data_IF_579099324533
#
_entry.id   IF_579099324533
#
_cell.length_a   1.000
_cell.length_b   1.000
_cell.length_c   1.000
_cell.angle_alpha   90.00
_cell.angle_beta   90.00
_cell.angle_gamma   90.00
#
_symmetry.space_group_name_H-M   'P 1'
#
loop_
_entity.id
_entity.type
_entity.pdbx_description
1 polymer ?
#
# COMPACT_ATOMS: atom_id res chain seq x y z
N UNK A 1 7.20 82.88 26.53
CA UNK A 1 6.53 81.41 26.45
C UNK A 1 6.09 80.97 25.87
N UNK A 2 5.45 81.49 24.51
CA UNK A 2 5.69 80.47 22.92
C UNK A 2 6.53 79.87 22.58
N UNK A 3 7.97 80.45 22.77
CA UNK A 3 8.90 79.68 21.78
C UNK A 3 9.33 78.36 22.57
N UNK A 4 9.02 78.49 24.31
CA UNK A 4 9.01 77.03 25.36
C UNK A 4 8.24 75.90 24.88
N UNK A 5 6.98 76.12 24.60
CA UNK A 5 5.67 75.30 24.38
C UNK A 5 5.71 74.67 22.49
N UNK A 6 6.82 75.48 21.95
CA UNK A 6 7.21 75.11 20.40
C UNK A 6 7.85 73.93 20.33
N UNK A 7 9.14 74.09 21.38
CA UNK A 7 9.95 72.68 21.51
C UNK A 7 9.66 71.45 22.13
N UNK A 8 8.83 72.14 23.07
CA UNK A 8 8.14 70.32 23.88
C UNK A 8 7.21 70.00 22.97
N UNK A 9 6.67 70.97 22.17
CA UNK A 9 5.47 70.12 21.08
C UNK A 9 6.04 69.24 19.56
N UNK A 10 7.23 69.98 19.41
CA UNK A 10 8.72 69.06 18.78
C UNK A 10 9.23 68.00 19.42
N UNK A 11 9.69 68.09 20.44
CA UNK A 11 10.42 66.77 21.22
C UNK A 11 9.35 66.17 21.31
N UNK A 12 8.14 65.97 21.87
CA UNK A 12 6.78 64.73 21.66
C UNK A 12 6.66 64.56 20.76
N UNK A 13 6.72 65.18 19.58
CA UNK A 13 5.95 64.36 18.08
C UNK A 13 7.29 63.27 18.08
N UNK A 14 8.76 63.69 18.02
CA UNK A 14 10.54 62.89 17.33
C UNK A 14 9.83 61.78 18.16
N UNK A 15 9.71 62.04 19.91
CA UNK A 15 9.54 60.47 20.76
C UNK A 15 8.36 59.61 20.04
N UNK A 16 7.32 60.17 19.99
CA UNK A 16 5.79 58.88 19.40
C UNK A 16 6.45 58.85 18.15
N UNK A 17 7.26 59.19 17.09
CA UNK A 17 7.69 58.92 15.72
C UNK A 17 8.31 57.50 16.28
N UNK A 18 9.56 57.83 17.12
CA UNK A 18 10.38 56.90 17.56
C UNK A 18 9.82 55.55 18.31
N UNK A 19 8.70 56.01 19.28
CA UNK A 19 8.31 54.82 19.48
C UNK A 19 7.50 54.15 18.80
N UNK A 20 6.70 54.70 17.89
CA UNK A 20 5.53 53.78 16.84
C UNK A 20 6.64 53.23 15.75
N UNK A 21 8.02 53.52 15.58
CA UNK A 21 9.20 52.77 14.25
C UNK A 21 9.32 51.57 15.47
N UNK A 22 9.92 51.69 16.85
CA UNK A 22 10.13 50.91 17.46
C UNK A 22 8.92 49.64 17.82
N UNK A 23 7.74 50.12 17.40
CA UNK A 23 6.55 49.34 17.53
C UNK A 23 6.64 48.44 16.11
N UNK A 24 6.51 49.42 15.61
CA UNK A 24 6.32 48.62 14.39
C UNK A 24 7.45 47.75 13.52
N UNK A 25 8.99 47.94 14.41
CA UNK A 25 10.00 47.39 13.49
C UNK A 25 9.89 45.86 14.99
N UNK A 26 9.31 45.84 15.90
CA UNK A 26 9.26 44.07 16.56
C UNK A 26 7.98 43.61 16.21
N UNK A 27 7.09 43.88 15.45
CA UNK A 27 6.05 43.40 14.58
C UNK A 27 6.41 42.59 13.28
N UNK A 28 7.81 42.86 13.37
CA UNK A 28 8.15 42.40 11.28
C UNK A 28 8.84 40.91 12.30
N UNK A 29 8.83 39.70 12.28
CA UNK A 29 9.16 38.84 12.06
C UNK A 29 10.59 38.81 11.11
N UNK A 30 11.25 37.97 11.34
CA UNK A 30 12.40 37.73 10.19
C UNK A 30 12.01 36.69 9.34
N UNK A 31 12.34 36.19 7.94
CA UNK A 31 12.44 35.27 7.48
C UNK A 31 12.43 34.12 8.09
N UNK A 32 13.31 33.76 8.89
CA UNK A 32 14.00 32.37 9.49
C UNK A 32 12.62 31.94 10.50
N UNK A 33 12.28 33.14 11.44
CA UNK A 33 11.53 33.36 12.13
C UNK A 33 9.89 32.59 11.88
N UNK A 34 9.34 33.71 10.38
CA UNK A 34 8.48 33.25 10.31
C UNK A 34 8.14 31.26 9.43
N UNK A 35 9.83 31.04 8.97
CA UNK A 35 9.53 29.93 8.65
C UNK A 35 9.93 28.50 9.67
N UNK A 36 10.55 28.63 10.79
CA UNK A 36 10.42 28.37 11.77
C UNK A 36 9.08 27.64 12.56
N UNK A 37 8.16 29.15 12.48
CA UNK A 37 6.82 28.51 13.03
C UNK A 37 6.04 27.99 11.81
N UNK A 38 6.02 28.34 10.66
CA UNK A 38 5.71 27.48 9.68
C UNK A 38 5.98 25.85 9.21
N UNK A 39 7.01 25.97 9.57
CA UNK A 39 7.89 24.19 9.41
C UNK A 39 8.31 23.82 11.31
N UNK A 40 7.77 23.85 12.23
CA UNK A 40 8.04 23.25 13.16
C UNK A 40 9.07 21.85 13.19
N UNK A 41 9.76 21.56 14.21
CA UNK A 41 11.19 20.50 14.50
C UNK A 41 9.90 19.38 14.33
N UNK A 42 10.09 17.90 14.05
CA UNK A 42 9.86 16.87 13.35
C UNK A 42 9.19 16.62 15.10
N UNK A 43 7.88 16.23 15.19
CA UNK A 43 7.72 15.38 16.19
C UNK A 43 7.52 13.73 16.40
N UNK A 44 8.11 13.60 15.14
CA UNK A 44 8.81 11.91 15.28
C UNK A 44 10.07 11.91 14.54
N UNK A 45 10.76 11.86 15.18
CA UNK A 45 12.51 11.17 14.18
C UNK A 45 12.69 10.17 13.48
N UNK A 46 12.61 10.75 11.97
CA UNK A 46 12.77 9.80 11.11
C UNK A 46 13.96 10.01 10.07
N UNK A 47 14.98 9.04 10.10
CA UNK A 47 16.05 9.29 9.30
C UNK A 47 16.36 8.24 7.95
N UNK A 48 15.29 7.13 8.61
CA UNK A 48 15.51 6.03 7.56
C UNK A 48 14.44 5.62 6.56
N UNK A 49 13.82 5.62 5.68
CA UNK A 49 12.27 5.06 4.81
C UNK A 49 13.36 3.91 3.81
N UNK A 50 12.81 2.72 4.16
CA UNK A 50 12.83 1.42 2.99
C UNK A 50 11.96 1.50 2.09
N UNK A 51 11.80 1.16 1.04
CA UNK A 51 10.88 0.80 -0.01
C UNK A 51 11.22 -0.45 -0.47
N UNK A 52 10.53 -1.67 -0.14
CA UNK A 52 10.66 -2.56 -0.80
C UNK A 52 10.45 -2.70 -2.58
N UNK A 53 11.56 -3.03 -2.72
CA UNK A 53 11.11 -3.98 -4.37
C UNK A 53 11.31 -5.35 -4.60
N UNK A 54 10.75 -5.70 -5.24
CA UNK A 54 10.85 -7.11 -6.08
C UNK A 54 10.12 -7.34 -7.40
N UNK A 55 10.53 -8.89 -8.02
CA UNK A 55 10.12 -8.55 -9.37
C UNK A 55 8.98 -8.62 -9.70
N UNK A 56 8.09 -7.93 -10.67
CA UNK A 56 6.18 -8.06 -10.31
C UNK A 56 6.02 -7.01 -9.55
N UNK A 57 6.52 -5.72 -8.70
CA UNK A 57 6.15 -4.82 -7.97
C UNK A 57 5.45 -4.53 -9.31
N UNK A 58 4.23 -3.70 -8.38
CA UNK A 58 3.74 -2.38 -9.05
C UNK A 58 3.68 -1.10 -8.84
N UNK A 59 4.75 -0.40 -10.01
CA UNK A 59 5.46 1.15 -10.57
C UNK A 59 5.12 2.14 -9.20
N UNK A 60 3.98 2.66 -9.66
CA UNK A 60 3.51 3.78 -8.27
C UNK A 60 3.06 3.05 -6.82
N UNK A 61 2.67 2.05 -6.66
CA UNK A 61 2.38 1.35 -5.86
C UNK A 61 3.84 1.41 -4.56
N UNK A 62 5.20 1.89 -5.45
CA UNK A 62 6.66 1.79 -4.75
C UNK A 62 6.88 3.39 -5.15
N UNK A 63 6.78 3.64 -6.47
CA UNK A 63 7.68 5.25 -6.50
C UNK A 63 6.71 6.02 -6.08
N UNK A 64 5.62 6.12 -6.17
CA UNK A 64 4.32 6.92 -5.11
C UNK A 64 4.62 7.48 -3.90
N UNK A 65 4.67 6.64 -2.95
CA UNK A 65 5.06 6.62 -1.45
C UNK A 65 6.85 7.34 -1.30
N UNK A 66 7.48 6.44 -2.26
CA UNK A 66 9.15 6.90 -2.43
C UNK A 66 9.01 8.41 -2.76
N UNK A 67 8.17 9.21 -3.53
CA UNK A 67 8.62 10.30 -4.18
C UNK A 67 8.08 11.64 -3.16
N UNK A 68 6.88 10.92 -2.28
CA UNK A 68 6.04 11.73 -1.12
C UNK A 68 7.17 11.75 0.26
N UNK A 69 7.85 10.55 0.68
CA UNK A 69 8.33 10.20 1.90
C UNK A 69 9.41 10.59 1.28
N UNK A 70 10.22 11.23 0.40
CA UNK A 70 11.26 11.53 -0.26
C UNK A 70 11.49 13.33 0.32
N UNK A 71 9.95 13.88 0.18
CA UNK A 71 9.81 15.28 0.82
C UNK A 71 10.27 15.80 2.36
N UNK A 72 10.63 14.15 3.23
CA UNK A 72 10.86 14.60 4.54
C UNK A 72 12.16 15.20 4.59
N UNK A 73 12.65 15.97 4.49
CA UNK A 73 14.15 16.93 5.20
C UNK A 73 14.72 16.65 5.95
N UNK A 74 16.15 15.83 6.32
CA UNK A 74 16.59 15.65 6.89
C UNK A 74 16.49 13.50 7.10
N UNK A 75 15.56 12.92 6.23
CA UNK A 75 15.46 11.63 6.11
C UNK A 75 16.03 10.78 4.70
N UNK A 76 16.59 10.14 4.62
CA UNK A 76 17.23 9.41 3.89
C UNK A 76 16.28 8.23 3.26
N UNK A 77 15.52 8.24 2.41
CA UNK A 77 14.38 7.22 1.04
C UNK A 77 14.93 6.57 0.34
N UNK A 78 15.11 5.43 0.71
CA UNK A 78 15.88 4.80 -0.61
C UNK A 78 15.02 3.10 -0.71
N UNK A 79 15.54 2.24 -2.10
CA UNK A 79 14.83 1.32 -2.12
C UNK A 79 15.60 -0.11 -1.78
N UNK A 80 15.09 -1.03 -1.41
CA UNK A 80 15.48 -2.12 -0.72
C UNK A 80 15.06 -3.05 -1.37
N UNK A 81 15.98 -3.85 -2.27
CA UNK A 81 15.28 -5.55 -2.42
C UNK A 81 15.51 -6.78 -2.37
N UNK A 82 15.33 -7.75 -2.91
CA UNK A 82 15.28 -9.25 -2.31
C UNK A 82 16.76 -9.37 -2.43
N UNK A 83 17.11 -9.04 -3.42
CA UNK A 83 18.40 -8.81 -4.33
C UNK A 83 19.35 -7.73 -4.75
N UNK A 84 20.10 -7.62 -4.82
CA UNK A 84 21.04 -6.15 -5.24
C UNK A 84 21.10 -6.07 -6.92
N UNK A 85 20.63 -5.58 -7.53
CA UNK A 85 20.85 -5.54 -8.97
C UNK A 85 19.63 -5.06 -9.50
N UNK A 86 18.98 -5.25 -10.86
CA UNK A 86 18.14 -5.01 -11.53
C UNK A 86 16.67 -5.52 -11.84
N UNK A 87 15.70 -4.98 -10.53
CA UNK A 87 14.22 -5.08 -10.38
C UNK A 87 13.68 -5.07 -11.34
N UNK A 88 12.82 -6.02 -11.85
CA UNK A 88 11.45 -5.30 -13.15
C UNK A 88 10.03 -5.14 -12.17
N UNK A 89 9.62 -4.39 -12.36
CA UNK A 89 8.36 -4.39 -12.38
C UNK A 89 7.49 -5.16 -12.88
N UNK A 90 6.04 -5.07 -12.83
CA UNK A 90 4.83 -5.76 -13.58
C UNK A 90 4.63 -5.35 -14.95
N UNK A 91 5.40 -4.24 -15.52
CA UNK A 91 4.91 -4.24 -17.10
C UNK A 91 6.52 -4.41 -17.79
N UNK A 92 7.41 -4.36 -17.35
CA UNK A 92 8.93 -4.88 -17.30
C UNK A 92 9.87 -3.33 -17.21
N UNK A 93 9.72 -2.51 -16.44
CA UNK A 93 10.25 -1.28 -15.99
C UNK A 93 11.22 -1.52 -14.89
N UNK A 94 12.88 -1.29 -15.35
CA UNK A 94 13.46 -1.65 -14.64
C UNK A 94 14.21 -0.66 -13.68
N UNK A 95 14.56 -0.91 -12.23
CA UNK A 95 14.82 -0.17 -11.64
C UNK A 95 16.35 -0.88 -10.54
N UNK A 96 17.40 -0.14 -10.73
CA UNK A 96 19.03 -0.33 -10.05
C UNK A 96 18.84 -0.10 -8.45
N UNK A 97 18.86 -1.76 -8.02
CA UNK A 97 18.73 -1.47 -5.98
C UNK A 97 19.86 -1.67 -5.93
N UNK A 98 20.49 -0.97 -4.71
CA UNK A 98 22.11 -1.06 -4.69
C UNK A 98 22.19 -1.34 -3.38
N UNK A 99 21.08 -1.93 -2.44
CA UNK A 99 20.95 -2.97 -0.93
C UNK A 99 19.69 -3.88 -1.07
N UNK A 100 19.85 -4.67 -0.28
CA UNK A 100 18.98 -5.79 -0.53
C UNK A 100 18.93 -6.04 1.16
N UNK A 101 18.08 -6.92 1.28
CA UNK A 101 17.40 -7.33 2.54
C UNK A 101 18.31 -8.25 3.47
N UNK A 102 19.15 -8.51 2.86
CA UNK A 102 20.25 -9.00 3.76
C UNK A 102 21.14 -7.78 4.71
N UNK A 103 21.40 -7.13 3.87
CA UNK A 103 22.21 -5.27 4.57
C UNK A 103 21.40 -5.16 5.60
N UNK A 104 19.97 -4.65 5.30
CA UNK A 104 19.19 -3.58 5.64
C UNK A 104 18.62 -4.09 7.45
N UNK A 105 19.32 -4.10 8.37
CA UNK A 105 18.85 -4.41 9.66
C UNK A 105 18.07 -3.70 10.63
N UNK A 106 17.64 -2.68 9.88
CA UNK A 106 16.73 -0.99 10.25
C UNK A 106 16.22 -0.33 9.86
N UNK A 107 15.01 0.02 9.62
CA UNK A 107 14.44 1.84 8.78
C UNK A 107 13.64 2.09 10.20
N UNK A 108 13.49 3.31 9.79
CA UNK A 108 12.06 3.79 10.90
C UNK A 108 10.89 3.64 10.26
N UNK A 109 10.89 3.84 8.67
CA UNK A 109 9.60 3.36 8.26
C UNK A 109 10.10 1.97 7.25
N UNK A 110 9.18 1.38 7.02
CA UNK A 110 8.98 0.37 5.93
C UNK A 110 7.68 0.24 5.01
N UNK A 111 8.03 0.67 3.80
CA UNK A 111 6.67 0.62 2.63
C UNK A 111 7.24 -0.96 2.02
N UNK A 112 5.92 -1.17 1.90
CA UNK A 112 5.77 -2.80 1.34
C UNK A 112 4.99 -2.46 -0.09
N UNK A 113 5.22 -2.24 -1.09
CA UNK A 113 4.66 -2.49 -2.30
C UNK A 113 3.70 -3.45 -2.68
N UNK A 114 2.83 -3.33 -3.16
CA UNK A 114 1.82 -4.53 -4.12
C UNK A 114 2.13 -4.64 -5.52
N UNK A 115 1.58 -6.18 -5.76
CA UNK A 115 1.62 -6.37 -7.27
C UNK A 115 0.66 -7.18 -7.84
N UNK A 116 1.22 -8.62 -8.15
CA UNK A 116 0.00 -9.23 -8.50
C UNK A 116 0.24 -10.40 -8.59
N UNK A 117 0.56 -11.20 -9.26
CA UNK A 117 0.71 -13.13 -8.77
C UNK A 117 2.25 -13.32 -7.96
N UNK A 118 3.41 -12.63 -8.04
CA UNK A 118 4.54 -12.45 -7.18
C UNK A 118 4.55 -12.45 -6.04
N UNK A 119 3.45 -10.59 -5.92
CA UNK A 119 3.02 -10.44 -4.34
C UNK A 119 2.28 -11.44 -4.00
N UNK A 120 1.32 -12.17 -3.83
CA UNK A 120 0.84 -13.23 -3.46
C UNK A 120 2.20 -14.62 -2.95
N UNK A 121 3.07 -15.03 -3.88
CA UNK A 121 4.18 -15.92 -3.69
C UNK A 121 4.99 -15.35 -2.52
N UNK A 122 5.28 -14.43 -2.75
CA UNK A 122 6.38 -13.75 -1.54
C UNK A 122 5.46 -13.81 0.02
N UNK A 123 4.21 -14.17 0.18
CA UNK A 123 3.23 -14.24 1.18
C UNK A 123 4.12 -15.58 1.84
N UNK A 124 4.80 -16.32 1.14
CA UNK A 124 5.35 -17.93 1.57
C UNK A 124 6.90 -17.61 1.98
N UNK A 125 7.24 -16.61 1.12
CA UNK A 125 8.59 -16.62 1.45
C UNK A 125 9.33 -16.36 2.85
N UNK A 126 9.41 -17.51 3.60
CA UNK A 126 9.98 -16.94 4.55
C UNK A 126 11.27 -16.27 5.34
N UNK A 127 12.10 -15.57 4.14
CA UNK A 127 13.21 -15.24 4.39
C UNK A 127 12.54 -13.57 4.30
N UNK A 128 11.96 -12.85 2.85
CA UNK A 128 11.22 -12.03 3.22
C UNK A 128 10.51 -11.78 4.87
N UNK A 129 9.59 -12.52 4.71
CA UNK A 129 8.69 -12.58 6.32
C UNK A 129 9.13 -12.54 6.84
N UNK A 130 10.33 -12.93 7.87
CA UNK A 130 11.13 -13.10 9.03
C UNK A 130 11.98 -11.88 9.06
N UNK A 131 12.41 -10.82 7.93
CA UNK A 131 13.46 -9.57 7.51
C UNK A 131 12.23 -8.91 7.72
N UNK A 132 10.69 -8.76 6.76
CA UNK A 132 9.83 -7.80 7.63
C UNK A 132 9.60 -7.88 9.39
N UNK A 133 9.78 -9.11 9.79
CA UNK A 133 9.16 -8.96 11.39
C UNK A 133 10.82 -8.26 11.60
N UNK A 134 11.18 -8.24 11.61
CA UNK A 134 12.75 -7.91 12.42
C UNK A 134 12.60 -6.36 12.36
N UNK A 135 12.68 -6.02 10.88
CA UNK A 135 12.10 -4.44 10.23
C UNK A 135 11.37 -3.66 11.31
N UNK A 136 10.08 -4.65 11.70
CA UNK A 136 8.75 -4.21 11.84
C UNK A 136 9.41 -4.17 13.43
N UNK A 137 9.82 -4.80 14.40
CA UNK A 137 10.10 -4.85 15.80
C UNK A 137 10.91 -3.49 16.28
N UNK A 138 11.45 -2.70 15.28
CA UNK A 138 12.58 -1.46 15.67
C UNK A 138 11.57 -0.16 14.46
N UNK A 139 10.83 -0.29 13.93
CA UNK A 139 10.63 0.94 13.28
C UNK A 139 9.29 1.28 13.92
N UNK A 140 9.48 2.58 13.32
CA UNK A 140 8.48 3.73 14.02
C UNK A 140 6.82 3.59 12.91
N UNK A 141 7.19 3.00 12.01
CA UNK A 141 6.16 2.85 10.74
C UNK A 141 6.11 1.73 10.01
N UNK A 142 5.31 0.51 9.91
CA UNK A 142 5.36 -0.19 8.91
C UNK A 142 4.52 -0.29 8.16
N UNK A 143 4.05 -0.16 6.50
CA UNK A 143 3.25 0.25 5.66
C UNK A 143 2.96 -0.68 4.76
N UNK A 144 2.26 -0.51 4.12
CA UNK A 144 1.83 -0.89 2.82
C UNK A 144 1.13 -0.65 1.95
N UNK A 145 0.89 -1.07 0.17
CA UNK A 145 0.27 -0.33 -0.63
C UNK A 145 0.10 -1.24 -1.63
N UNK A 146 -1.29 -1.17 -1.84
CA UNK A 146 -2.14 -2.28 -2.96
C UNK A 146 -1.86 -3.39 -1.91
N UNK A 147 -1.94 -4.58 -2.47
CA UNK A 147 -1.65 -6.27 -2.15
C UNK A 147 -0.43 -6.13 -1.15
N UNK A 148 0.10 -4.60 -1.24
CA UNK A 148 1.45 -5.39 -0.24
C UNK A 148 1.00 -5.54 0.87
N UNK A 149 -0.48 -5.14 0.71
CA UNK A 149 -1.03 -5.96 2.51
C UNK A 149 -1.06 -7.18 3.10
N UNK A 150 -0.99 -7.86 1.83
CA UNK A 150 -1.23 -9.74 1.66
C UNK A 150 0.41 -9.93 2.36
N UNK A 151 1.60 -9.12 1.47
CA UNK A 151 2.83 -9.48 2.32
C UNK A 151 3.11 -9.35 3.69
N UNK A 152 2.69 -7.97 4.37
CA UNK A 152 2.49 -7.92 5.29
C UNK A 152 1.58 -8.80 6.64
N UNK A 153 0.30 -9.18 6.09
CA UNK A 153 -0.29 -9.49 6.78
C UNK A 153 0.28 -11.14 7.09
N UNK A 154 0.86 -11.41 5.86
CA UNK A 154 1.63 -13.17 6.17
C UNK A 154 2.67 -13.16 7.17
N UNK A 155 3.29 -11.74 7.42
CA UNK A 155 3.80 -11.74 9.25
C UNK A 155 3.02 -12.13 10.16
N UNK A 156 1.84 -11.74 10.02
CA UNK A 156 1.00 -12.53 11.07
C UNK A 156 0.55 -10.85 11.92
N UNK A 157 1.07 -9.87 11.35
CA UNK A 157 1.34 -8.39 12.01
C UNK A 157 -0.54 -7.29 12.65
N UNK A 158 -1.43 -7.85 11.06
CA UNK A 158 -2.61 -7.30 10.72
C UNK A 158 -3.65 -8.01 11.18
N UNK A 159 -3.44 -9.25 11.48
CA UNK A 159 -4.60 -10.15 12.48
C UNK A 159 -5.12 -9.57 13.46
N UNK A 160 -6.20 -9.45 13.31
CA UNK A 160 -7.43 -8.84 14.52
C UNK A 160 -7.36 -7.41 13.94
N UNK A 161 -6.56 -6.28 13.17
CA UNK A 161 -6.20 -5.37 13.13
C UNK A 161 -7.04 -4.56 11.82
N UNK A 162 -7.43 -3.30 12.31
CA UNK A 162 -8.03 -2.73 10.36
C UNK A 162 -7.37 -2.37 9.67
N UNK A 163 -7.58 -2.68 8.41
CA UNK A 163 -6.62 -2.61 7.43
C UNK A 163 -7.62 -2.54 6.63
N UNK A 164 -6.30 -1.75 5.25
CA UNK A 164 -7.03 -2.11 3.90
C UNK A 164 -5.40 -2.52 2.89
N UNK A 165 -6.59 -3.11 1.55
CA UNK A 165 -5.60 -3.25 1.04
C UNK A 165 -6.74 -2.80 -1.15
N UNK A 166 -6.03 -3.31 -1.86
CA UNK A 166 -6.44 -3.04 -3.04
C UNK A 166 -8.05 -3.56 -3.20
N UNK A 167 -8.94 -2.98 -4.29
CA UNK A 167 -10.15 -3.45 -3.89
C UNK A 167 -10.49 -4.92 -4.34
N UNK A 168 -9.78 -5.32 -5.05
CA UNK A 168 -9.86 -7.05 -5.35
C UNK A 168 -9.41 -7.60 -4.78
N UNK A 169 -8.17 -7.39 -3.58
CA UNK A 169 -7.70 -8.58 -2.62
C UNK A 169 -8.20 -8.43 -1.17
N UNK A 170 -9.24 -7.50 -0.95
CA UNK A 170 -9.58 -7.55 -0.01
C UNK A 170 -9.99 -8.44 0.76
N UNK A 171 -11.29 -9.32 0.22
CA UNK A 171 -11.45 -10.86 0.56
C UNK A 171 -9.97 -11.51 1.05
N UNK A 172 -8.97 -11.52 0.39
CA UNK A 172 -7.40 -12.58 0.56
C UNK A 172 -7.19 -11.83 1.35
N UNK A 173 -6.72 -10.66 1.97
CA UNK A 173 -6.02 -10.40 3.47
C UNK A 173 -7.54 -10.74 4.71
N UNK A 174 -8.55 -10.55 4.38
CA UNK A 174 -9.39 -10.91 5.27
C UNK A 174 -9.60 -12.49 6.04
N UNK A 175 -9.63 -13.17 4.72
CA UNK A 175 -9.63 -14.35 5.19
C UNK A 175 -8.72 -15.21 4.76
N UNK A 176 -7.17 -15.47 4.29
CA UNK A 176 -6.21 -15.78 4.83
C UNK A 176 -5.48 -15.08 5.87
N UNK A 177 -5.47 -14.01 6.27
CA UNK A 177 -4.13 -13.02 7.01
C UNK A 177 -5.16 -12.34 8.08
N UNK A 178 -6.25 -12.54 8.40
CA UNK A 178 -7.29 -12.29 9.34
C UNK A 178 -7.64 -10.94 9.71
N UNK A 179 -7.16 -10.11 8.92
CA UNK A 179 -7.18 -8.71 8.42
C UNK A 179 -8.75 -8.10 9.15
N UNK A 180 -9.38 -7.40 9.90
CA UNK A 180 -10.44 -6.23 9.86
C UNK A 180 -10.60 -5.17 8.18
N UNK A 181 -10.63 -5.86 7.36
CA UNK A 181 -10.52 -4.75 6.51
C UNK A 181 -11.49 -3.85 6.08
N UNK A 182 -10.94 -2.73 6.03
CA UNK A 182 -11.86 -1.35 5.94
C UNK A 182 -12.49 -0.85 4.40
N UNK A 183 -13.36 -0.52 4.12
CA UNK A 183 -13.55 0.56 2.52
C UNK A 183 -13.02 1.67 2.75
N UNK A 184 -12.03 1.92 3.14
CA UNK A 184 -10.63 3.57 2.93
C UNK A 184 -9.80 3.74 1.97
N UNK A 185 -9.40 4.77 1.58
CA UNK A 185 -8.25 4.76 0.77
C UNK A 185 -7.09 4.64 1.52
N UNK A 186 -6.58 4.71 2.66
CA UNK A 186 -6.19 4.16 3.68
C UNK A 186 -6.49 4.03 5.22
N UNK A 187 -5.81 3.50 6.13
CA UNK A 187 -6.60 2.79 7.26
C UNK A 187 -4.60 3.18 7.98
N UNK A 188 -5.21 3.13 9.66
CA UNK A 188 -3.76 3.24 10.63
C UNK A 188 -4.91 2.77 11.47
N UNK A 189 -3.98 1.38 12.17
CA UNK A 189 -3.86 0.64 13.08
C UNK A 189 -2.65 0.76 13.74
N UNK A 190 -2.62 1.66 15.12
CA UNK A 190 -1.09 1.73 15.45
C UNK A 190 -0.18 2.38 14.95
N UNK A 191 1.41 1.37 14.88
CA UNK A 191 2.02 1.76 13.98
C UNK A 191 1.80 1.16 12.59
N UNK A 192 0.92 0.42 12.43
CA UNK A 192 0.53 -0.04 10.93
C UNK A 192 0.18 0.93 10.07
N UNK A 193 0.09 1.15 9.28
CA UNK A 193 -0.36 2.00 7.41
C UNK A 193 -0.39 1.12 6.53
N UNK A 194 -1.61 0.88 5.67
CA UNK A 194 -1.87 0.42 5.00
C UNK A 194 -2.91 0.92 3.87
N UNK A 195 -2.69 1.09 2.42
CA UNK A 195 -3.41 1.96 1.73
C UNK A 195 -3.87 1.00 0.61
N UNK A 196 -5.47 1.32 0.35
CA UNK A 196 -5.70 0.97 -1.01
C UNK A 196 -4.86 0.69 -2.32
N UNK A 197 -4.96 0.58 -3.84
CA UNK A 197 -4.31 0.70 -4.57
C UNK A 197 -3.93 1.75 -5.06
N UNK A 198 -2.21 2.06 -6.02
CA UNK A 198 -2.14 2.62 -6.51
C UNK A 198 -2.07 4.40 -6.24
N UNK A 199 -3.24 5.04 -6.46
CA UNK A 199 -2.91 6.58 -6.08
C UNK A 199 -3.39 7.14 -4.45
N UNK A 200 -3.90 5.54 -3.65
CA UNK A 200 -3.77 5.78 -2.46
C UNK A 200 -2.52 5.73 -1.53
N UNK A 201 -1.74 4.92 -2.20
CA UNK A 201 0.05 5.00 -1.66
C UNK A 201 0.41 6.56 -1.38
N UNK A 202 0.23 7.27 -2.07
CA UNK A 202 0.62 8.98 -1.98
C UNK A 202 -0.34 9.15 -1.26
N UNK A 203 -1.69 9.31 -1.09
CA UNK A 203 -2.43 10.01 0.27
C UNK A 203 -2.12 9.27 1.54
N UNK A 204 -1.42 8.13 1.61
CA UNK A 204 -1.05 7.59 2.71
C UNK A 204 0.32 7.97 2.98
N UNK A 205 1.08 8.60 2.08
CA UNK A 205 2.20 9.34 2.28
C UNK A 205 2.07 10.82 3.09
N UNK A 206 1.51 11.41 2.26
CA UNK A 206 1.07 12.65 2.79
C UNK A 206 0.75 12.80 4.37
N UNK A 207 -0.39 11.26 4.62
CA UNK A 207 -0.82 11.78 5.84
C UNK A 207 0.03 10.94 6.95
N UNK A 208 1.20 10.50 6.68
CA UNK A 208 2.79 9.73 7.73
C UNK A 208 3.53 11.30 7.32
N UNK A 209 3.45 11.69 6.87
CA UNK A 209 3.91 13.34 6.99
C UNK A 209 3.64 14.59 7.58
N UNK A 210 2.08 14.13 7.61
CA UNK A 210 1.36 14.75 8.40
C UNK A 210 1.69 14.60 10.26
N UNK A 211 1.68 13.03 9.93
CA UNK A 211 2.25 12.69 11.89
C UNK A 211 3.25 12.93 12.16
N UNK A 212 4.32 13.14 11.16
CA UNK A 212 5.75 13.45 11.67
C UNK A 212 5.72 14.93 11.79
N UNK A 213 5.64 16.04 11.15
CA UNK A 213 5.93 17.09 10.52
C UNK A 213 4.32 17.89 10.67
N UNK A 214 3.34 17.71 10.76
CA UNK A 214 1.90 18.15 11.20
C UNK A 214 1.64 19.07 9.80
N UNK A 215 0.18 19.73 9.96
CA UNK A 215 -0.36 20.36 8.62
C UNK A 215 0.32 21.51 7.61
N UNK A 216 0.86 22.31 8.60
CA UNK A 216 1.88 23.07 7.62
C UNK A 216 3.16 22.93 6.48
N UNK A 217 3.56 21.91 6.69
CA UNK A 217 4.46 20.94 6.79
C UNK A 217 4.13 20.18 5.36
N UNK A 218 2.89 19.49 5.92
CA UNK A 218 2.37 18.46 4.84
C UNK A 218 1.58 19.78 3.34
N UNK A 219 1.15 20.47 3.66
CA UNK A 219 0.66 21.41 2.81
C UNK A 219 1.44 22.08 1.97
N UNK A 220 2.63 22.38 2.34
CA UNK A 220 3.70 22.63 1.54
C UNK A 220 4.39 21.32 0.75
N UNK A 221 4.56 20.29 0.97
CA UNK A 221 4.69 19.47 0.62
C UNK A 221 3.83 19.43 -0.78
N UNK A 222 2.31 19.18 -0.60
CA UNK A 222 1.15 18.84 -1.12
C UNK A 222 1.26 19.91 -2.13
N UNK A 223 1.44 21.38 -2.23
CA UNK A 223 1.62 22.71 -3.15
C UNK A 223 3.25 22.55 -3.75
N UNK A 224 4.30 21.46 -3.49
CA UNK A 224 5.59 21.82 -3.96
C UNK A 224 5.09 20.45 -5.41
N UNK A 225 4.80 19.43 -4.90
CA UNK A 225 4.14 17.72 -5.74
C UNK A 225 3.51 18.27 -6.67
N UNK A 226 2.24 19.86 -6.54
CA UNK A 226 0.93 19.75 -7.40
C UNK A 226 -0.20 19.17 -7.22
N UNK A 227 -0.02 18.16 -6.04
CA UNK A 227 -0.39 17.11 -5.45
C UNK A 227 -2.18 17.62 -5.32
N UNK A 228 -2.68 17.43 -6.70
CA UNK A 228 -4.21 18.24 -6.94
C UNK A 228 -5.17 17.31 -7.64
N UNK A 229 -5.52 16.51 -7.35
CA UNK A 229 -5.81 14.84 -8.40
C UNK A 229 -7.29 15.24 -8.72
N UNK A 230 -7.64 15.42 -9.97
CA UNK A 230 -8.85 15.90 -10.74
C UNK A 230 -8.96 14.43 -12.05
N UNK A 231 -9.68 13.66 -11.09
CA UNK A 231 -10.21 12.46 -11.88
C UNK A 231 -11.44 13.40 -13.30
N UNK A 232 -11.24 12.16 -14.62
CA UNK A 232 -12.20 12.54 -15.35
C UNK A 232 -13.66 11.92 -15.10
N UNK A 233 -13.67 11.04 -14.20
CA UNK A 233 -14.83 10.63 -13.59
C UNK A 233 -14.79 10.15 -12.20
N UNK A 234 -15.94 10.49 -11.69
CA UNK A 234 -16.42 9.81 -9.92
C UNK A 234 -16.34 8.60 -9.76
N UNK A 235 -15.17 7.46 -9.66
CA UNK A 235 -15.42 6.24 -9.06
C UNK A 235 -13.97 6.03 -8.51
N UNK A 236 -13.32 4.65 -9.05
CA UNK A 236 -12.26 4.38 -8.40
C UNK A 236 -12.11 3.44 -7.26
N UNK A 237 -13.42 2.77 -6.93
CA UNK A 237 -13.63 1.85 -5.68
C UNK A 237 -14.39 1.10 -6.23
N UNK A 238 -14.42 0.20 -5.82
CA UNK A 238 -15.58 -0.75 -6.24
C UNK A 238 -16.61 -0.41 -5.59
N UNK A 239 -17.04 0.53 -4.65
CA UNK A 239 -18.14 1.05 -3.54
C UNK A 239 -18.78 1.81 -4.56
N UNK A 240 -17.99 2.87 -5.51
CA UNK A 240 -18.39 3.60 -5.93
C UNK A 240 -18.23 3.71 -7.97
N UNK A 241 -17.33 2.90 -8.43
CA UNK A 241 -18.07 2.54 -9.58
C UNK A 241 -18.98 1.86 -10.02
N UNK A 242 -19.48 1.69 -11.52
CA UNK A 242 -20.77 0.94 -11.66
C UNK A 242 -20.14 -0.60 -11.54
N UNK A 243 -21.16 -1.22 -11.42
CA UNK A 243 -21.59 -2.79 -11.03
C UNK A 243 -21.39 -3.29 -11.54
N UNK A 244 -21.47 -3.32 -13.27
CA UNK A 244 -20.65 -3.67 -14.57
C UNK A 244 -19.40 -4.09 -14.52
N UNK A 245 -18.77 -2.94 -14.47
CA UNK A 245 -17.34 -2.35 -14.54
C UNK A 245 -16.82 -2.99 -13.74
N UNK A 246 -17.25 -3.09 -12.22
CA UNK A 246 -16.50 -3.96 -11.01
C UNK A 246 -16.38 -5.20 -11.02
N UNK A 247 -17.92 -5.51 -11.74
CA UNK A 247 -17.98 -7.31 -12.19
C UNK A 247 -16.84 -7.83 -13.32
N UNK A 248 -16.61 -7.47 -14.38
CA UNK A 248 -16.06 -7.51 -15.74
C UNK A 248 -14.47 -7.41 -15.09
N UNK A 249 -14.12 -6.28 -14.31
CA UNK A 249 -12.75 -5.87 -13.42
C UNK A 249 -12.81 -7.44 -12.69
N UNK A 250 -13.44 -7.80 -11.86
CA UNK A 250 -13.45 -8.72 -10.52
C UNK A 250 -13.00 -9.97 -11.78
N UNK A 251 -13.23 -10.31 -12.77
CA UNK A 251 -13.79 -11.58 -13.71
C UNK A 251 -12.11 -11.60 -13.95
N UNK A 252 -11.59 -10.46 -14.35
CA UNK A 252 -10.28 -10.38 -15.32
C UNK A 252 -9.42 -10.82 -14.18
N UNK A 253 -9.46 -10.08 -12.74
CA UNK A 253 -8.23 -10.50 -11.38
C UNK A 253 -8.55 -12.33 -11.36
N UNK A 254 -9.40 -13.00 -11.21
CA UNK A 254 -10.02 -13.84 -11.10
C UNK A 254 -9.15 -14.88 -11.83
N UNK A 255 -9.44 -14.80 -13.06
CA UNK A 255 -9.13 -15.45 -13.99
C UNK A 255 -7.08 -15.56 -13.70
N UNK A 256 -6.60 -13.98 -13.53
CA UNK A 256 -5.29 -13.79 -13.53
C UNK A 256 -4.67 -14.87 -12.65
N UNK A 257 -5.34 -14.56 -11.29
CA UNK A 257 -4.43 -15.55 -10.26
C UNK A 257 -5.59 -16.96 -9.86
N UNK A 258 -6.18 -17.88 -10.77
CA UNK A 258 -6.74 -19.09 -10.40
C UNK A 258 -5.64 -19.59 -10.23
N UNK A 259 -4.45 -19.60 -10.80
CA UNK A 259 -3.30 -20.79 -11.03
C UNK A 259 -2.79 -20.53 -9.91
N UNK A 260 -3.02 -19.29 -8.66
CA UNK A 260 -1.74 -18.72 -7.92
C UNK A 260 -2.41 -19.10 -6.44
N UNK A 261 -3.74 -18.91 -6.56
CA UNK A 261 -4.83 -19.06 -5.83
C UNK A 261 -4.71 -20.34 -5.24
N UNK A 262 -5.29 -20.99 -6.81
CA UNK A 262 -5.51 -22.59 -6.74
C UNK A 262 -4.65 -23.05 -7.67
N UNK A 263 -3.65 -24.04 -6.72
CA UNK A 263 -2.59 -24.30 -7.66
C UNK A 263 -2.84 -25.87 -8.20
N UNK A 264 -3.07 -25.96 -9.36
CA UNK A 264 -3.04 -27.36 -9.46
C UNK A 264 -2.32 -28.32 -8.92
N UNK A 265 -2.71 -29.00 -7.69
CA UNK A 265 -2.16 -30.26 -7.72
C UNK A 265 -1.77 -30.69 -8.61
N UNK A 266 -0.61 -31.49 -9.22
CA UNK A 266 -0.23 -32.25 -9.85
C UNK A 266 -0.72 -33.82 -9.41
N UNK A 267 -1.86 -34.08 -9.65
CA UNK A 267 -2.23 -35.10 -9.45
C UNK A 267 -1.79 -36.62 -10.79
N UNK A 268 -0.51 -36.00 -11.21
CA UNK A 268 0.45 -37.04 -12.39
C UNK A 268 -0.08 -37.96 -11.81
N UNK A 269 0.19 -38.20 -10.64
CA UNK A 269 -0.06 -40.06 -10.06
C UNK A 269 -1.61 -40.34 -9.72
N UNK A 270 -2.89 -39.91 -10.08
CA UNK A 270 -3.78 -40.17 -9.61
C UNK A 270 -4.78 -41.09 -10.85
N UNK A 271 -5.05 -41.90 -10.80
CA UNK A 271 -6.33 -42.27 -11.86
C UNK A 271 -7.68 -41.54 -11.65
N UNK A 272 -8.07 -41.43 -12.58
CA UNK A 272 -9.52 -40.30 -12.48
C UNK A 272 -10.50 -41.88 -12.59
N UNK A 273 -11.73 -41.77 -12.35
CA UNK A 273 -12.66 -42.56 -12.67
C UNK A 273 -13.36 -41.84 -13.87
N UNK A 274 -13.01 -40.94 -14.28
CA UNK A 274 -13.94 -39.75 -15.37
C UNK A 274 -12.66 -39.55 -16.46
N UNK A 275 -13.05 -39.43 -17.73
CA UNK A 275 -12.22 -38.86 -18.63
C UNK A 275 -12.54 -37.30 -18.73
N UNK A 276 -13.53 -37.10 -18.63
CA UNK A 276 -14.06 -35.45 -18.53
C UNK A 276 -14.76 -35.18 -17.10
N UNK A 277 -14.71 -33.60 -16.77
CA UNK A 277 -15.35 -32.81 -16.15
C UNK A 277 -17.01 -33.55 -16.08
N UNK A 278 -17.54 -33.54 -15.43
CA UNK A 278 -18.70 -34.14 -15.00
C UNK A 278 -19.69 -33.19 -15.86
N UNK A 279 -19.14 -31.61 -15.22
CA UNK A 279 -19.96 -30.87 -14.93
C UNK A 279 -20.15 -29.83 -16.46
N UNK A 280 -19.20 -29.79 -16.48
CA UNK A 280 -18.82 -28.51 -17.81
C UNK A 280 -18.49 -29.47 -19.20
N UNK A 281 -18.29 -30.88 -19.12
CA UNK A 281 -17.83 -31.55 -20.12
C UNK A 281 -16.59 -31.61 -21.06
N UNK A 282 -15.47 -30.81 -19.91
CA UNK A 282 -13.88 -30.48 -20.27
C UNK A 282 -13.62 -31.94 -20.21
N UNK A 283 -12.02 -31.97 -21.25
CA UNK A 283 -11.25 -33.56 -21.37
C UNK A 283 -10.46 -32.78 -20.37
N UNK A 284 -10.56 -33.99 -19.06
CA UNK A 284 -9.39 -34.10 -18.03
C UNK A 284 -8.04 -33.86 -18.39
N UNK A 285 -7.11 -34.02 -19.59
CA UNK A 285 -6.23 -34.26 -20.02
C UNK A 285 -5.59 -32.96 -20.57
N UNK A 286 -6.14 -31.89 -20.57
CA UNK A 286 -5.65 -30.43 -20.06
C UNK A 286 -5.95 -30.34 -18.78
N UNK A 287 -5.67 -31.15 -17.86
CA UNK A 287 -5.18 -30.56 -16.56
C UNK A 287 -6.19 -31.22 -15.36
N UNK A 288 -6.35 -31.52 -14.23
CA UNK A 288 -7.53 -31.32 -13.25
C UNK A 288 -6.74 -30.19 -12.13
N UNK A 289 -7.72 -29.49 -11.94
CA UNK A 289 -8.30 -28.68 -10.83
C UNK A 289 -8.09 -28.72 -9.38
N UNK A 290 -9.33 -29.28 -9.08
CA UNK A 290 -9.88 -30.02 -7.99
C UNK A 290 -10.61 -31.76 -8.31
N UNK A 291 -10.24 -32.56 -7.10
CA UNK A 291 -11.06 -33.63 -7.16
C UNK A 291 -11.66 -33.98 -5.91
N UNK A 292 -13.10 -35.23 -6.36
CA UNK A 292 -13.52 -35.84 -4.77
C UNK A 292 -13.56 -36.94 -5.02
N UNK A 293 -13.65 -37.56 -3.57
CA UNK A 293 -14.34 -38.90 -3.62
C UNK A 293 -15.56 -38.96 -3.30
N UNK A 294 -16.23 -39.83 -4.29
CA UNK A 294 -17.66 -40.02 -4.01
C UNK A 294 -17.94 -41.51 -4.57
N UNK A 295 -18.88 -42.19 -3.62
CA UNK A 295 -19.16 -43.46 -3.98
C UNK A 295 -17.68 -44.78 -4.33
N UNK A 296 -16.54 -44.75 -3.70
CA UNK A 296 -15.36 -45.47 -3.78
C UNK A 296 -14.60 -44.73 -5.01
N UNK A 297 -14.85 -43.78 -5.85
CA UNK A 297 -14.30 -43.76 -7.26
C UNK A 297 -13.64 -42.11 -6.71
N UNK A 298 -12.47 -41.82 -7.55
CA UNK A 298 -11.83 -40.37 -7.21
C UNK A 298 -12.02 -39.73 -8.73
N UNK A 299 -13.19 -38.57 -8.58
CA UNK A 299 -13.28 -38.27 -9.94
C UNK A 299 -12.31 -36.53 -9.81
N UNK A 300 -11.63 -36.24 -11.12
CA UNK A 300 -10.96 -35.06 -11.30
C UNK A 300 -12.22 -34.00 -12.02
N UNK A 301 -11.80 -32.93 -11.65
CA UNK A 301 -12.35 -31.12 -11.98
C UNK A 301 -11.54 -30.53 -13.06
N UNK A 302 -11.81 -29.70 -13.60
CA UNK A 302 -11.13 -28.78 -14.62
C UNK A 302 -11.27 -27.45 -13.68
N UNK A 303 -12.00 -27.13 -12.51
CA UNK A 303 -12.26 -26.34 -11.86
C UNK A 303 -12.65 -26.56 -10.73
N UNK A 304 -12.83 -25.51 -8.97
CA UNK A 304 -13.29 -26.02 -8.13
C UNK A 304 -14.71 -25.32 -8.51
N UNK A 305 -15.22 -24.43 -9.18
CA UNK A 305 -16.45 -24.09 -9.58
C UNK A 305 -17.15 -25.46 -9.76
N UNK A 306 -16.68 -26.39 -11.20
CA UNK A 306 -17.39 -27.47 -11.75
C UNK A 306 -17.43 -28.63 -10.50
N UNK A 307 -16.53 -28.79 -9.75
CA UNK A 307 -16.31 -29.44 -8.80
C UNK A 307 -17.81 -29.23 -7.33
N UNK A 308 -17.66 -27.96 -7.07
CA UNK A 308 -18.89 -27.12 -6.50
C UNK A 308 -20.00 -27.75 -6.86
N UNK A 309 -20.93 -27.60 -8.25
CA UNK A 309 -21.32 -27.67 -9.52
C UNK A 309 -21.86 -29.32 -9.47
N UNK A 310 -20.99 -30.06 -9.38
CA UNK A 310 -21.12 -31.46 -9.60
C UNK A 310 -21.62 -31.96 -7.81
N UNK A 311 -21.07 -31.29 -6.75
CA UNK A 311 -21.37 -31.73 -5.38
C UNK A 311 -22.73 -31.14 -5.00
N UNK A 312 -23.47 -30.50 -5.71
CA UNK A 312 -24.74 -29.89 -5.48
C UNK A 312 -25.69 -31.32 -5.98
N UNK A 313 -25.50 -31.74 -6.84
CA UNK A 313 -25.87 -33.53 -7.12
C UNK A 313 -25.37 -34.36 -7.65
N UNK A 314 -24.41 -34.77 -6.79
CA UNK A 314 -23.71 -35.96 -7.60
C UNK A 314 -24.06 -37.18 -7.95
N UNK A 315 -25.49 -37.35 -7.75
CA UNK A 315 -26.29 -38.54 -8.12
C UNK A 315 -26.57 -38.37 -9.75
N UNK A 316 -26.80 -37.27 -9.98
CA UNK A 316 -27.51 -36.94 -11.56
C UNK A 316 -26.35 -37.15 -12.43
N UNK A 317 -25.04 -37.15 -12.23
CA UNK A 317 -23.71 -37.93 -13.07
C UNK A 317 -23.29 -39.35 -12.88
N UNK A 318 -23.72 -39.76 -11.51
CA UNK A 318 -23.53 -41.15 -11.52
C UNK A 318 -23.94 -42.62 -12.95
N UNK A 319 -24.62 -41.72 -13.91
CA UNK A 319 -24.39 -42.94 -14.97
C UNK A 319 -24.40 -42.72 -16.49
N UNK A 320 -23.83 -41.69 -16.29
CA UNK A 320 -23.64 -40.45 -17.98
C UNK A 320 -22.12 -41.42 -18.65
N UNK A 321 -21.02 -42.36 -18.13
CA UNK A 321 -20.27 -42.60 -18.65
C UNK A 321 -19.38 -43.29 -18.24
#
# INVERSE_FOLDING_TARGET
MKKIMLLVAVVLAIASCKSKKKELATSIKSHDEKLAEMFPTAKIDVKTVGVLLYDGYSTLDAMGPYNVLGELMGTNVFFVGLHKGLVADVKGMKVQVDTSIAEVKHLDILVIPGGFKETYELTKDTTLLNWIKMIDSSSVFTTSVCTGAWILGATGVLNGKEATTHWWGKKILADDFGAKVQQKRYVRSGKYWTSAGITAGMDMGLALINEIRGENYTRAIMLDLEYDPQPIYKGGSDYNTDTAIVNAMRSMYDMGMEKVLHPVTSYQNIKFDNAKDFFCGMPLNTGVADTVHYNGKVYGFCSKGCKDGFMKDPASYGGRY
#
